data_IF_418811876078
#
_entry.id   IF_418811876078
#
_cell.length_a   1.000
_cell.length_b   1.000
_cell.length_c   1.000
_cell.angle_alpha   90.00
_cell.angle_beta   90.00
_cell.angle_gamma   90.00
#
_symmetry.space_group_name_H-M   'P 1'
#
loop_
_entity.id
_entity.type
_entity.pdbx_description
1 polymer ?
#
# COMPACT_ATOMS: atom_id res chain seq x y z
N UNK A 1 -5.57 7.75 16.39
CA UNK A 1 -4.50 7.46 15.38
C UNK A 1 -4.79 8.20 13.96
N UNK A 2 -6.74 8.27 13.70
CA UNK A 2 -6.59 8.95 12.76
C UNK A 2 -6.40 10.99 12.67
N UNK A 3 -6.90 11.92 14.16
CA UNK A 3 -6.23 12.68 13.96
C UNK A 3 -4.73 13.07 14.09
N UNK A 4 -3.61 12.39 14.38
CA UNK A 4 -3.02 12.86 14.25
C UNK A 4 -1.93 12.44 12.99
N UNK A 5 -2.33 11.06 12.14
CA UNK A 5 -1.37 10.48 11.04
C UNK A 5 -2.49 10.54 9.89
N UNK A 6 -3.51 10.66 9.68
CA UNK A 6 -4.34 10.79 8.79
C UNK A 6 -4.73 12.35 7.83
N UNK A 7 -4.02 12.45 6.64
CA UNK A 7 -4.34 13.03 5.66
C UNK A 7 -5.00 12.98 4.45
N UNK A 8 -6.25 13.49 4.59
CA UNK A 8 -6.76 13.42 3.93
C UNK A 8 -6.82 13.65 2.44
N UNK A 9 -6.13 14.77 1.81
CA UNK A 9 -5.80 14.99 0.53
C UNK A 9 -4.86 14.26 0.19
N UNK A 10 -3.93 13.19 0.69
CA UNK A 10 -3.15 12.43 0.19
C UNK A 10 -4.22 11.06 0.14
N UNK A 11 -5.01 10.78 0.79
CA UNK A 11 -5.71 9.45 1.36
C UNK A 11 -4.63 8.68 2.02
N UNK A 12 -4.17 8.90 2.53
CA UNK A 12 -2.83 7.93 3.31
C UNK A 12 -2.30 8.59 4.98
N UNK A 13 -2.27 7.18 5.60
CA UNK A 13 -1.28 7.48 6.98
C UNK A 13 -0.10 8.14 6.73
N UNK A 14 0.48 8.80 7.84
CA UNK A 14 1.83 9.21 7.89
C UNK A 14 2.16 9.08 9.54
N UNK A 15 3.63 9.11 9.62
CA UNK A 15 3.96 9.06 11.46
C UNK A 15 3.76 10.84 11.38
N UNK A 16 3.29 10.75 12.73
CA UNK A 16 3.18 11.69 13.45
C UNK A 16 4.54 12.18 14.34
N UNK A 17 5.54 13.31 14.18
CA UNK A 17 6.90 13.49 14.76
C UNK A 17 6.23 14.45 15.89
N UNK A 18 6.89 13.98 16.88
CA UNK A 18 6.87 14.66 18.40
C UNK A 18 7.62 15.89 18.55
N UNK A 19 8.89 15.65 17.78
CA UNK A 19 9.66 17.06 18.33
C UNK A 19 9.20 18.28 17.36
N UNK A 20 8.72 17.96 15.74
CA UNK A 20 8.37 19.05 14.99
C UNK A 20 6.46 19.11 15.45
N UNK A 21 5.95 18.65 16.02
CA UNK A 21 4.44 18.36 16.39
C UNK A 21 3.44 18.10 14.86
N UNK A 22 4.33 17.86 13.81
CA UNK A 22 3.38 17.52 12.70
C UNK A 22 3.70 15.88 12.36
N UNK A 23 2.67 15.33 10.82
CA UNK A 23 2.42 14.59 10.28
C UNK A 23 3.89 14.77 9.27
N UNK A 24 4.14 13.34 8.96
CA UNK A 24 4.78 13.19 7.78
C UNK A 24 4.43 12.77 6.85
N UNK A 25 4.54 13.49 4.68
CA UNK A 25 4.21 12.91 4.22
C UNK A 25 4.88 11.58 3.59
N UNK A 26 5.64 11.12 3.97
CA UNK A 26 6.53 9.90 3.47
C UNK A 26 6.46 8.73 3.36
N UNK A 27 6.54 8.61 1.20
CA UNK A 27 5.91 7.22 1.18
C UNK A 27 6.40 6.24 2.00
N UNK A 28 5.93 5.12 2.66
CA UNK A 28 5.95 3.65 3.07
C UNK A 28 5.36 2.89 2.86
N UNK A 29 5.28 1.31 2.62
CA UNK A 29 4.43 0.56 2.90
C UNK A 29 3.60 0.36 4.16
N UNK A 30 4.67 1.28 4.87
CA UNK A 30 3.49 0.94 6.03
C UNK A 30 2.47 1.98 6.58
N UNK A 31 1.94 3.14 5.47
CA UNK A 31 0.84 3.72 5.13
C UNK A 31 -0.51 2.61 4.98
N UNK A 32 -0.23 1.39 4.81
CA UNK A 32 -1.19 0.31 3.97
C UNK A 32 -1.69 -0.78 5.30
N UNK A 33 -0.96 -0.41 6.56
CA UNK A 33 -1.28 -1.00 7.85
C UNK A 33 -3.07 -0.95 8.19
N UNK A 34 -3.87 0.43 8.50
CA UNK A 34 -4.65 1.05 7.96
C UNK A 34 -5.72 0.36 7.73
N UNK A 35 -4.98 -0.09 5.95
CA UNK A 35 -6.17 -0.72 4.51
C UNK A 35 -6.43 -2.20 5.19
N UNK A 36 -5.23 -2.60 5.81
CA UNK A 36 -5.78 -4.16 6.37
C UNK A 36 -5.75 -4.46 7.32
N UNK A 37 -5.86 -3.72 8.44
CA UNK A 37 -6.85 -3.44 9.84
C UNK A 37 -8.28 -2.74 9.92
N UNK A 38 -8.47 -2.35 8.38
CA UNK A 38 -9.79 -1.78 7.98
C UNK A 38 -9.88 -0.57 9.22
N UNK A 39 -8.83 0.34 9.30
CA UNK A 39 -8.72 1.61 10.46
C UNK A 39 -8.81 2.97 9.75
N UNK A 40 -9.69 2.93 8.54
CA UNK A 40 -9.72 3.89 7.72
C UNK A 40 -11.07 4.96 8.61
N UNK A 41 -11.31 6.15 7.84
CA UNK A 41 -12.38 6.73 8.77
C UNK A 41 -13.08 6.85 7.74
N UNK A 42 -14.79 6.53 7.94
CA UNK A 42 -15.62 5.79 8.05
C UNK A 42 -16.33 6.11 6.37
N UNK A 43 -16.51 7.43 6.08
CA UNK A 43 -16.70 8.33 4.98
C UNK A 43 -15.72 8.09 3.29
N UNK A 44 -14.39 7.76 4.23
CA UNK A 44 -13.16 7.48 3.31
C UNK A 44 -13.32 5.80 2.61
N UNK A 45 -13.57 5.36 3.67
CA UNK A 45 -13.45 3.88 3.51
C UNK A 45 -14.39 2.86 2.44
N UNK A 46 -15.85 3.77 2.17
CA UNK A 46 -17.10 3.38 1.89
C UNK A 46 -16.88 4.07 0.48
N UNK A 47 -16.09 5.06 -0.03
CA UNK A 47 -15.74 5.66 -1.54
C UNK A 47 -14.77 5.31 -2.05
N UNK A 48 -15.40 4.11 -3.14
CA UNK A 48 -14.09 3.10 -4.19
C UNK A 48 -13.25 4.07 -4.64
N UNK A 49 -13.41 5.64 -5.16
CA UNK A 49 -12.75 6.28 -5.94
C UNK A 49 -11.51 6.96 -4.92
N UNK A 50 -12.02 7.33 -3.94
CA UNK A 50 -11.23 7.62 -2.56
C UNK A 50 -10.12 6.75 -2.49
N UNK A 51 -10.35 5.38 -2.00
CA UNK A 51 -9.77 4.11 -1.72
C UNK A 51 -8.72 3.85 -3.07
N UNK A 52 -9.22 4.04 -4.13
CA UNK A 52 -8.40 3.75 -5.25
C UNK A 52 -7.08 4.57 -5.33
N UNK A 53 -7.70 6.04 -5.54
CA UNK A 53 -7.18 7.13 -5.44
C UNK A 53 -5.61 6.75 -4.16
N UNK A 54 -5.63 6.43 -3.32
CA UNK A 54 -4.88 5.80 -2.55
C UNK A 54 -3.37 4.83 -2.60
N UNK A 55 -3.81 4.13 -3.49
CA UNK A 55 -3.62 2.95 -3.91
C UNK A 55 -2.48 3.75 -5.07
N UNK A 56 -2.86 4.71 -5.94
CA UNK A 56 -2.41 5.16 -6.89
C UNK A 56 -0.76 5.43 -7.25
N UNK A 57 0.02 5.27 -6.28
CA UNK A 57 1.11 5.68 -5.95
C UNK A 57 1.89 4.40 -6.52
N UNK A 58 0.91 2.76 -5.55
CA UNK A 58 1.44 1.49 -5.82
C UNK A 58 1.79 1.16 -7.52
N UNK A 59 0.53 1.40 -8.08
CA UNK A 59 0.00 1.64 -9.50
C UNK A 59 1.68 2.02 -10.61
N UNK A 60 1.85 3.50 -10.10
CA UNK A 60 2.60 4.33 -10.32
C UNK A 60 4.10 3.48 -10.31
N UNK A 61 4.48 2.54 -9.12
CA UNK A 61 5.67 2.04 -8.80
C UNK A 61 6.14 0.92 -9.68
N UNK A 62 4.87 0.17 -9.98
CA UNK A 62 4.65 -1.26 -10.46
C UNK A 62 4.81 -0.90 -12.22
N UNK A 63 4.60 0.30 -12.34
CA UNK A 63 4.63 0.76 -13.90
C UNK A 63 6.50 1.02 -14.62
N UNK A 64 6.49 1.51 -13.33
CA UNK A 64 8.36 1.93 -13.15
C UNK A 64 9.52 1.06 -13.21
N UNK A 65 8.87 0.12 -12.40
CA UNK A 65 9.91 -1.58 -11.53
C UNK A 65 8.99 -2.71 -11.68
N UNK A 66 9.93 -3.80 -12.25
CA UNK A 66 9.57 -4.85 -12.33
C UNK A 66 8.93 -5.76 -11.31
N UNK A 67 10.12 -5.32 -10.16
CA UNK A 67 9.64 -6.45 -8.61
C UNK A 67 8.72 -5.56 -8.12
N UNK A 68 8.67 -6.02 -6.81
CA UNK A 68 7.99 -5.87 -5.74
C UNK A 68 8.02 -4.26 -5.10
N UNK A 69 7.33 -3.84 -4.57
CA UNK A 69 7.33 -2.43 -4.10
C UNK A 69 8.41 -2.51 -2.99
N UNK A 70 9.36 -1.31 -2.79
CA UNK A 70 10.40 -1.19 -1.78
C UNK A 70 9.73 -0.71 -1.14
N UNK A 71 10.45 -0.57 0.05
CA UNK A 71 9.75 -0.33 1.57
C UNK A 71 9.09 1.34 1.58
N UNK A 72 10.39 1.93 1.33
CA UNK A 72 10.33 3.60 1.21
C UNK A 72 10.84 3.95 -0.27
N UNK A 73 10.70 5.34 -0.83
CA UNK A 73 11.59 5.73 -1.79
C UNK A 73 13.09 5.89 -1.82
N UNK A 74 13.44 6.13 -0.32
CA UNK A 74 14.97 6.58 -0.07
C UNK A 74 16.06 5.62 0.00
N UNK A 75 16.68 6.23 -0.92
CA UNK A 75 18.37 5.16 -1.08
C UNK A 75 18.71 5.38 0.32
N UNK A 76 19.25 4.87 1.56
CA UNK A 76 19.71 5.32 2.46
C UNK A 76 20.67 4.61 2.97
N UNK A 77 21.01 3.15 1.91
CA UNK A 77 21.68 1.93 1.73
C UNK A 77 21.01 0.88 3.27
N UNK A 78 20.13 1.59 4.03
CA UNK A 78 19.49 0.66 4.54
C UNK A 78 18.52 -0.48 4.46
N UNK A 79 17.86 -1.46 5.61
CA UNK A 79 17.76 -2.50 4.75
C UNK A 79 15.90 -2.08 5.08
N UNK A 80 15.42 -1.37 5.77
CA UNK A 80 14.13 -0.93 5.62
C UNK A 80 13.65 0.58 4.64
N UNK A 81 14.62 0.52 3.28
CA UNK A 81 14.25 1.44 2.78
C UNK A 81 15.12 0.86 0.96
N UNK A 82 14.79 1.88 0.15
CA UNK A 82 15.02 1.62 -1.16
C UNK A 82 16.25 0.21 -1.93
N UNK A 83 16.82 -0.23 -2.32
CA UNK A 83 15.46 -0.98 -2.95
C UNK A 83 15.02 -2.21 -2.23
N UNK A 84 14.79 -2.23 -0.90
CA UNK A 84 14.91 -3.54 -0.04
C UNK A 84 12.93 -3.68 -0.48
N UNK A 85 12.60 -5.08 -0.28
CA UNK A 85 11.19 -5.26 0.01
C UNK A 85 10.97 -6.46 0.74
N UNK A 86 10.29 -6.13 1.76
CA UNK A 86 9.69 -7.30 2.43
C UNK A 86 8.79 -7.82 2.48
N UNK A 87 8.46 -9.56 2.72
CA UNK A 87 7.63 -9.77 2.86
C UNK A 87 6.08 -9.45 3.49
N UNK A 88 6.66 -8.47 4.93
CA UNK A 88 5.41 -8.80 5.68
C UNK A 88 4.73 -7.45 5.36
N UNK A 89 5.11 -6.43 4.68
CA UNK A 89 4.90 -5.21 4.17
C UNK A 89 4.31 -5.34 2.89
N UNK A 90 4.68 -6.47 1.93
CA UNK A 90 3.73 -7.02 0.76
C UNK A 90 2.94 -7.32 1.59
N UNK A 91 2.41 -8.31 1.56
CA UNK A 91 1.20 -9.13 2.82
C UNK A 91 0.20 -8.10 3.05
N UNK A 92 0.38 -7.32 3.84
CA UNK A 92 -0.35 -6.02 4.54
C UNK A 92 -0.83 -5.49 3.04
N UNK A 93 -0.13 -4.86 2.20
CA UNK A 93 -0.77 -4.17 1.07
C UNK A 93 -1.31 -5.11 0.20
N UNK A 94 -1.27 -6.09 -0.11
CA UNK A 94 -2.10 -7.23 -0.53
C UNK A 94 -3.44 -7.55 -0.03
N UNK A 95 -3.43 -7.81 1.35
CA UNK A 95 -4.26 -8.07 2.17
C UNK A 95 -5.30 -7.04 2.37
N UNK A 96 -4.65 -5.84 2.06
CA UNK A 96 -5.61 -4.37 2.41
C UNK A 96 -6.59 -4.37 1.25
N UNK A 97 -5.65 -4.87 -0.13
CA UNK A 97 -6.57 -4.76 -1.44
C UNK A 97 -7.53 -5.35 -1.53
N UNK A 98 -7.02 -6.53 -1.03
CA UNK A 98 -8.30 -8.54 -0.86
C UNK A 98 -9.63 -7.50 -0.03
N UNK A 99 -9.34 -7.04 0.73
CA UNK A 99 -10.73 -6.70 1.87
C UNK A 99 -11.17 -5.71 1.29
N UNK A 100 -10.60 -4.54 1.06
CA UNK A 100 -11.35 -3.70 0.09
C UNK A 100 -12.57 -4.42 -1.44
N UNK A 101 -11.59 -5.20 -1.74
CA UNK A 101 -12.74 -5.89 -3.15
C UNK A 101 -13.79 -6.28 -2.63
N UNK A 102 -13.39 -7.46 -1.32
CA UNK A 102 -14.74 -8.25 -0.93
C UNK A 102 -15.86 -7.02 -0.10
N UNK A 103 -15.74 -6.26 0.22
CA UNK A 103 -16.22 -4.81 0.53
C UNK A 103 -17.27 -3.94 -0.45
N UNK A 104 -16.37 -3.76 -1.53
CA UNK A 104 -17.00 -3.23 -2.95
C UNK A 104 -17.70 -4.38 -3.62
N UNK A 105 -17.74 -5.35 -3.43
CA UNK A 105 -18.28 -6.46 -4.31
C UNK A 105 -19.44 -6.50 -3.35
N UNK A 106 -19.78 -6.50 -1.96
CA UNK A 106 -21.32 -6.61 -1.20
C UNK A 106 -21.72 -4.68 -1.59
N UNK A 107 -21.23 -3.83 -2.01
CA UNK A 107 -21.53 -2.86 -2.24
C UNK A 107 -22.31 -2.39 -3.16
N UNK A 108 -22.17 -3.63 -4.56
CA UNK A 108 -22.50 -3.30 -6.15
C UNK A 108 -21.76 -2.33 -6.83
N UNK A 109 -20.12 -2.03 -6.23
CA UNK A 109 -19.54 -1.14 -7.18
C UNK A 109 -18.73 -1.65 -8.17
N UNK A 110 -18.50 -1.11 -9.49
CA UNK A 110 -18.08 -1.52 -10.59
C UNK A 110 -16.93 -1.38 -10.50
N UNK A 111 -16.42 -0.94 -9.25
CA UNK A 111 -14.65 -0.27 -9.37
C UNK A 111 -13.61 -1.49 -8.93
N UNK A 112 -15.14 -2.47 -8.24
CA UNK A 112 -14.26 -3.88 -7.46
C UNK A 112 -13.25 -4.25 -7.86
N UNK A 113 -12.87 -4.55 -9.71
CA UNK A 113 -12.23 -5.23 -10.59
C UNK A 113 -10.65 -5.03 -10.36
N UNK A 114 -10.64 -3.52 -10.30
CA UNK A 114 -9.23 -2.57 -10.02
C UNK A 114 -8.16 -3.43 -8.62
N UNK A 115 -9.36 -3.34 -7.55
CA UNK A 115 -8.16 -3.83 -6.31
C UNK A 115 -8.28 -5.22 -6.42
N UNK A 116 -9.02 -6.14 -7.32
CA UNK A 116 -8.39 -7.51 -7.43
C UNK A 116 -7.37 -7.90 -8.73
N UNK A 117 -6.98 -7.16 -9.43
CA UNK A 117 -6.47 -7.04 -10.07
C UNK A 117 -4.88 -6.63 -9.67
N UNK A 118 -4.80 -5.15 -9.10
CA UNK A 118 -3.45 -4.86 -8.65
C UNK A 118 -3.38 -5.89 -7.39
N UNK A 119 -3.99 -6.33 -6.85
CA UNK A 119 -3.44 -7.52 -5.53
C UNK A 119 -3.00 -8.69 -6.30
N UNK A 120 -3.34 -9.47 -7.45
CA UNK A 120 -2.99 -9.87 -8.31
C UNK A 120 -1.71 -9.55 -8.75
N UNK A 121 -1.40 -8.52 -9.64
CA UNK A 121 -0.28 -8.39 -9.52
C UNK A 121 0.86 -8.06 -9.12
N UNK A 122 0.85 -7.37 -7.79
CA UNK A 122 1.55 -7.59 -6.70
C UNK A 122 1.96 -8.71 -5.99
N UNK A 123 1.15 -9.99 -6.02
CA UNK A 123 1.16 -11.15 -5.92
C UNK A 123 2.42 -12.30 -6.63
N UNK A 124 1.68 -11.80 -7.83
CA UNK A 124 2.72 -12.28 -9.39
C UNK A 124 4.30 -11.42 -8.98
N UNK A 125 4.49 -10.35 -8.80
CA UNK A 125 5.41 -9.38 -9.01
C UNK A 125 6.48 -10.33 -7.95
N UNK A 126 5.97 -10.38 -6.62
CA UNK A 126 6.41 -10.90 -5.48
C UNK A 126 6.78 -12.31 -5.55
N UNK A 127 6.29 -13.45 -6.24
CA UNK A 127 6.40 -14.42 -6.43
C UNK A 127 7.77 -14.73 -7.25
N UNK A 128 7.59 -14.28 -8.24
CA UNK A 128 8.76 -13.59 -9.58
C UNK A 128 9.50 -13.87 -8.92
N UNK A 129 9.86 -12.38 -8.35
CA UNK A 129 11.14 -11.76 -7.44
C UNK A 129 11.67 -12.90 -6.55
N UNK A 130 11.42 -13.42 -5.42
CA UNK A 130 11.41 -14.52 -4.78
C UNK A 130 11.93 -15.89 -5.67
N UNK A 131 11.36 -16.28 -6.82
CA UNK A 131 11.42 -17.61 -7.48
C UNK A 131 12.73 -17.23 -8.09
N UNK A 132 13.30 -16.08 -9.33
CA UNK A 132 14.31 -15.53 -9.76
C UNK A 132 15.72 -15.44 -8.98
N UNK A 133 15.29 -15.22 -7.17
CA UNK A 133 16.17 -14.76 -6.64
C UNK A 133 16.95 -15.88 -5.81
N UNK A 134 15.64 -17.10 -5.74
CA UNK A 134 16.00 -18.60 -5.36
C UNK A 134 16.81 -19.18 -6.51
N UNK A 135 15.74 -18.91 -8.04
CA UNK A 135 16.88 -19.98 -9.11
C UNK A 135 17.93 -19.39 -9.24
N UNK A 136 18.76 -18.36 -9.25
CA UNK A 136 19.94 -17.34 -9.52
C UNK A 136 20.80 -18.59 -8.31
N UNK A 137 20.51 -18.53 -7.10
CA UNK A 137 21.22 -19.29 -5.94
C UNK A 137 21.61 -20.93 -6.31
#
# INVERSE_FOLDING_TARGET
IEELTWNEELGSYGDYNLTSESSTNLFSLATYFPFWTESLPKDFATNSTKVIKSFSRIVDLLSKYPGSPPTTLIGSGQQWDFPNSWPPLNYVLIKGLLNFHSRFIDQGSDDNEIFINLARNLSQRYVDSVFCAWYST
#
